data_IF_237812477308
#
_entry.id   IF_237812477308
#
_cell.length_a   1.000
_cell.length_b   1.000
_cell.length_c   1.000
_cell.angle_alpha   90.00
_cell.angle_beta   90.00
_cell.angle_gamma   90.00
#
_symmetry.space_group_name_H-M   'P 1'
#
loop_
_entity.id
_entity.type
_entity.pdbx_description
1 polymer ?
#
# COMPACT_ATOMS: atom_id res chain seq x y z
N UNK A 1 11.23 -18.45 -12.53
CA UNK A 1 10.31 -17.14 -12.13
C UNK A 1 9.60 -17.30 -13.03
N UNK A 2 8.74 -17.94 -14.35
CA UNK A 2 7.83 -17.83 -14.64
C UNK A 2 6.52 -18.81 -14.19
N UNK A 3 7.42 -20.50 -13.73
CA UNK A 3 7.04 -21.18 -13.43
C UNK A 3 6.58 -20.81 -11.64
N UNK A 4 7.80 -20.38 -10.87
CA UNK A 4 7.21 -20.19 -9.54
C UNK A 4 6.56 -18.94 -9.75
N UNK A 5 6.00 -18.21 -9.94
CA UNK A 5 5.13 -17.17 -10.36
C UNK A 5 3.67 -17.60 -10.66
N UNK A 6 3.40 -18.64 -11.59
CA UNK A 6 1.92 -19.22 -11.43
C UNK A 6 1.72 -20.28 -10.49
N UNK A 7 2.44 -20.58 -9.34
CA UNK A 7 2.61 -21.77 -8.66
C UNK A 7 2.43 -20.68 -7.51
N UNK A 8 2.67 -19.38 -7.22
CA UNK A 8 2.36 -18.37 -6.21
C UNK A 8 1.09 -17.87 -6.21
N UNK A 9 0.48 -17.50 -7.30
CA UNK A 9 -0.64 -16.99 -7.95
C UNK A 9 -1.83 -18.09 -7.70
N UNK A 10 -1.71 -19.64 -8.23
CA UNK A 10 -2.51 -20.48 -7.76
C UNK A 10 -2.67 -20.94 -6.47
N UNK A 11 -1.51 -20.49 -5.32
CA UNK A 11 -1.41 -20.69 -3.63
C UNK A 11 -2.26 -19.54 -3.35
N UNK A 12 -2.28 -18.92 -3.63
CA UNK A 12 -2.94 -17.60 -2.95
C UNK A 12 -4.31 -17.59 -3.04
N UNK A 13 -4.90 -18.16 -4.47
CA UNK A 13 -6.06 -18.44 -4.80
C UNK A 13 -6.59 -19.61 -3.85
N UNK A 14 -5.82 -20.71 -3.26
CA UNK A 14 -6.49 -21.72 -2.41
C UNK A 14 -6.78 -21.47 -1.16
N UNK A 15 -6.26 -20.27 -0.77
CA UNK A 15 -5.93 -19.94 1.18
C UNK A 15 -6.83 -18.69 1.14
N UNK A 16 -8.24 -18.56 0.95
CA UNK A 16 -8.91 -17.31 1.29
C UNK A 16 -8.61 -15.90 0.95
N UNK A 17 -7.87 -16.03 0.09
CA UNK A 17 -7.74 -14.79 -0.94
C UNK A 17 -8.85 -13.78 -1.57
N UNK A 18 -9.58 -14.66 -2.35
CA UNK A 18 -10.85 -14.47 -2.85
C UNK A 18 -11.84 -14.21 -1.91
N UNK A 19 -12.14 -14.48 -0.83
CA UNK A 19 -12.61 -13.94 0.42
C UNK A 19 -12.17 -12.92 1.11
N UNK A 20 -10.93 -12.50 1.36
CA UNK A 20 -10.23 -11.35 1.60
C UNK A 20 -10.43 -10.17 0.80
N UNK A 21 -10.47 -10.54 -0.67
CA UNK A 21 -10.56 -9.51 -1.84
C UNK A 21 -12.15 -9.38 -1.67
N UNK A 22 -12.83 -10.24 -1.87
CA UNK A 22 -14.52 -10.03 -1.72
C UNK A 22 -15.26 -9.58 -0.46
N UNK A 23 -14.53 -9.67 0.66
CA UNK A 23 -14.84 -8.82 2.00
C UNK A 23 -14.44 -7.51 1.49
N UNK A 24 -13.12 -7.00 0.94
CA UNK A 24 -12.39 -5.95 1.11
C UNK A 24 -13.25 -5.04 -0.03
N UNK A 25 -13.71 -5.77 -1.05
CA UNK A 25 -14.55 -4.84 -1.96
C UNK A 25 -16.27 -4.69 -1.72
N UNK A 26 -16.73 -5.55 -1.14
CA UNK A 26 -17.96 -5.52 -0.66
C UNK A 26 -18.07 -4.53 0.64
N UNK A 27 -17.06 -4.23 1.53
CA UNK A 27 -17.03 -3.52 2.75
C UNK A 27 -16.90 -1.62 1.85
N UNK A 28 -15.79 -2.15 0.90
CA UNK A 28 -16.11 -0.80 0.35
C UNK A 28 -17.30 -0.03 -0.45
N UNK A 29 -17.88 -0.96 -0.85
CA UNK A 29 -19.14 -0.85 -1.66
C UNK A 29 -20.28 -0.10 -0.66
N UNK A 30 -20.36 -1.02 0.79
CA UNK A 30 -21.28 -0.76 1.76
C UNK A 30 -20.80 0.80 2.47
N UNK A 31 -19.74 1.05 2.50
CA UNK A 31 -19.25 2.37 3.42
C UNK A 31 -19.34 3.59 2.36
N UNK A 32 -18.98 3.27 1.31
CA UNK A 32 -19.16 4.51 -0.14
C UNK A 32 -20.67 5.04 0.05
N UNK A 33 -21.43 3.76 -0.35
CA UNK A 33 -22.90 4.12 -0.49
C UNK A 33 -23.53 4.57 1.07
N UNK A 34 -23.25 4.33 2.01
CA UNK A 34 -23.74 4.77 3.64
C UNK A 34 -23.39 5.66 3.27
N UNK A 35 -21.82 6.17 3.02
CA UNK A 35 -20.98 7.68 3.14
C UNK A 35 -21.98 9.01 2.24
N UNK A 36 -22.17 8.48 1.02
CA UNK A 36 -22.94 9.59 0.58
C UNK A 36 -24.22 9.39 0.94
N UNK A 37 -24.94 9.15 1.55
CA UNK A 37 -26.25 9.71 2.52
C UNK A 37 -26.02 10.53 3.18
N UNK A 38 -24.87 10.58 4.00
CA UNK A 38 -24.41 11.61 4.74
C UNK A 38 -24.03 13.13 4.44
N UNK A 39 -24.11 13.38 3.08
CA UNK A 39 -24.13 14.65 2.32
C UNK A 39 -25.12 15.03 1.86
N UNK A 40 -26.03 16.39 2.52
CA UNK A 40 -26.76 16.67 1.60
C UNK A 40 -26.20 17.70 0.10
N UNK A 41 -25.20 18.27 0.41
CA UNK A 41 -24.81 19.10 -0.67
C UNK A 41 -23.65 18.66 -1.64
N UNK A 42 -22.94 17.73 -1.21
CA UNK A 42 -21.77 16.98 -2.02
C UNK A 42 -21.56 15.54 -1.99
N UNK A 43 -22.93 14.96 -1.92
CA UNK A 43 -22.74 13.39 -1.83
C UNK A 43 -21.50 12.73 -2.99
N UNK A 44 -21.34 13.02 -3.85
CA UNK A 44 -20.05 12.21 -4.35
C UNK A 44 -18.86 12.22 -4.20
N UNK A 45 -18.27 13.61 -4.00
CA UNK A 45 -17.31 13.93 -3.39
C UNK A 45 -16.59 13.53 -2.11
N UNK A 46 -18.14 13.21 -1.10
CA UNK A 46 -17.64 12.61 -0.12
C UNK A 46 -17.49 10.67 -0.12
N UNK A 47 -18.45 9.99 -1.11
CA UNK A 47 -17.74 9.02 -1.58
C UNK A 47 -16.97 8.75 -1.89
N UNK A 48 -16.24 10.11 -2.49
CA UNK A 48 -14.50 9.90 -3.64
C UNK A 48 -13.76 9.63 -2.54
N UNK A 49 -13.92 10.60 -1.35
CA UNK A 49 -13.15 10.64 -0.18
C UNK A 49 -13.02 9.46 0.52
N UNK A 50 -14.04 8.88 1.04
CA UNK A 50 -14.12 7.77 1.99
C UNK A 50 -13.52 6.41 1.16
N UNK A 51 -14.06 6.22 0.00
CA UNK A 51 -13.98 5.37 -1.00
C UNK A 51 -12.25 5.05 -1.08
N UNK A 52 -11.56 6.25 -1.41
CA UNK A 52 -9.78 6.58 -1.32
C UNK A 52 -9.29 6.25 -0.02
N UNK A 53 -10.26 6.40 1.03
CA UNK A 53 -9.80 6.72 2.71
C UNK A 53 -9.73 4.64 2.63
N UNK A 54 -10.78 4.29 2.64
CA UNK A 54 -10.84 2.71 2.77
C UNK A 54 -10.25 2.22 1.90
N UNK A 55 -9.66 1.94 0.40
CA UNK A 55 -8.81 1.66 -0.29
C UNK A 55 -7.64 1.58 0.67
N UNK A 56 -7.17 2.97 0.70
CA UNK A 56 -5.62 3.36 1.53
C UNK A 56 -5.57 2.34 2.80
N UNK A 57 -6.57 2.41 3.79
CA UNK A 57 -6.62 1.69 4.67
C UNK A 57 -6.58 0.16 4.68
N UNK A 58 -7.30 -0.56 3.58
CA UNK A 58 -7.84 -2.13 3.55
C UNK A 58 -6.98 -2.62 2.68
N UNK A 59 -6.03 -2.16 1.58
CA UNK A 59 -5.06 -2.41 0.92
C UNK A 59 -4.05 -3.36 1.26
N UNK A 60 -3.23 -2.49 2.18
CA UNK A 60 -2.18 -2.79 3.41
C UNK A 60 -2.66 -4.33 4.31
N UNK A 61 -3.72 -4.07 5.02
CA UNK A 61 -4.38 -5.14 5.40
C UNK A 61 -4.16 -6.34 4.59
N UNK A 62 -5.18 -6.81 3.87
CA UNK A 62 -5.29 -7.45 2.50
C UNK A 62 -3.71 -7.76 2.26
N UNK A 63 -2.69 -6.93 1.64
CA UNK A 63 -1.54 -7.58 1.31
C UNK A 63 -0.53 -8.05 2.30
N UNK A 64 -0.65 -7.50 3.44
CA UNK A 64 -0.06 -8.04 5.03
C UNK A 64 0.06 -9.80 5.05
N UNK A 65 -1.46 -9.92 4.93
CA UNK A 65 -1.85 -10.77 5.17
C UNK A 65 -1.73 -11.99 3.98
N UNK A 66 -1.89 -11.66 3.04
CA UNK A 66 -1.48 -12.67 1.72
C UNK A 66 0.09 -12.46 1.66
N UNK A 67 0.80 -11.63 2.15
CA UNK A 67 2.65 -12.28 2.64
C UNK A 67 2.72 -13.26 3.40
N UNK A 68 1.68 -12.99 4.55
CA UNK A 68 2.18 -13.61 5.55
C UNK A 68 1.65 -15.35 4.94
N UNK A 69 0.64 -15.19 4.20
CA UNK A 69 -0.12 -16.89 3.77
C UNK A 69 0.77 -17.67 2.67
N UNK A 70 1.59 -16.72 1.80
CA UNK A 70 2.47 -16.93 0.88
C UNK A 70 4.20 -16.93 1.34
N UNK A 71 4.46 -16.39 2.01
CA UNK A 71 5.82 -16.51 2.50
C UNK A 71 5.94 -17.13 4.48
N UNK A 72 5.56 -16.36 5.34
CA UNK A 72 5.45 -17.26 6.14
C UNK A 72 5.50 -18.92 6.65
N UNK A 73 3.93 -18.50 6.17
CA UNK A 73 3.40 -20.29 6.44
C UNK A 73 3.96 -21.29 5.40
N UNK A 74 4.73 -20.77 4.49
CA UNK A 74 5.60 -21.79 3.26
C UNK A 74 7.20 -22.07 4.45
N UNK A 75 7.59 -21.13 4.64
CA UNK A 75 8.40 -21.38 5.90
C UNK A 75 8.19 -22.48 7.01
N UNK A 76 7.42 -21.95 7.32
CA UNK A 76 6.51 -22.71 9.19
C UNK A 76 6.33 -24.47 9.02
N UNK A 77 5.88 -24.45 7.67
CA UNK A 77 5.42 -26.00 7.13
C UNK A 77 6.59 -27.14 6.94
N UNK A 78 7.64 -26.25 6.65
CA UNK A 78 8.86 -27.24 6.22
C UNK A 78 9.16 -27.58 4.88
N UNK A 79 7.55 -26.80 3.95
CA UNK A 79 7.66 -27.07 2.59
C UNK A 79 8.88 -26.98 1.46
N UNK A 80 9.83 -25.77 2.15
CA UNK A 80 11.04 -25.81 1.68
C UNK A 80 11.67 -26.88 1.12
N UNK A 81 11.56 -28.02 1.96
CA UNK A 81 12.35 -29.68 1.68
C UNK A 81 11.42 -30.08 0.22
N UNK A 82 10.38 -29.52 -0.21
CA UNK A 82 10.18 -29.91 -1.23
C UNK A 82 10.36 -29.63 -2.91
N UNK A 83 10.18 -28.45 -2.09
CA UNK A 83 10.83 -27.64 -3.82
C UNK A 83 12.43 -26.49 -3.53
N UNK A 84 12.91 -27.36 -2.52
CA UNK A 84 14.62 -26.48 -2.62
C UNK A 84 15.26 -28.83 -3.38
N UNK A 85 14.44 -29.27 -3.46
CA UNK A 85 14.76 -30.75 -3.59
C UNK A 85 14.85 -30.42 -4.98
N UNK A 86 15.20 -29.43 -5.78
CA UNK A 86 15.69 -29.26 -7.14
C UNK A 86 16.47 -28.22 -6.96
N UNK A 87 17.78 -28.04 -7.59
CA UNK A 87 18.65 -26.90 -7.62
C UNK A 87 17.92 -25.75 -8.06
N UNK A 88 16.95 -24.97 -7.53
CA UNK A 88 16.88 -23.71 -8.05
C UNK A 88 17.61 -22.76 -7.12
N UNK A 89 17.85 -21.27 -7.79
CA UNK A 89 17.84 -20.50 -7.30
C UNK A 89 16.98 -19.75 -6.11
N UNK A 90 17.66 -19.75 -5.19
CA UNK A 90 16.88 -18.94 -4.03
C UNK A 90 16.35 -17.64 -4.36
N UNK A 91 16.59 -16.90 -5.19
CA UNK A 91 17.10 -15.58 -5.40
C UNK A 91 15.06 -15.50 -6.21
N UNK A 92 15.32 -16.32 -7.42
CA UNK A 92 13.93 -16.60 -8.10
C UNK A 92 12.67 -16.91 -7.86
N UNK A 93 12.69 -17.67 -6.54
CA UNK A 93 11.69 -18.15 -5.59
C UNK A 93 11.01 -17.11 -5.06
N UNK A 94 12.11 -16.40 -4.28
CA UNK A 94 11.67 -15.08 -3.37
C UNK A 94 10.78 -13.93 -4.41
N UNK A 95 11.51 -13.73 -5.74
CA UNK A 95 11.24 -12.64 -6.69
C UNK A 95 10.05 -13.24 -7.35
N UNK A 96 9.89 -14.45 -7.51
CA UNK A 96 8.45 -14.89 -8.31
C UNK A 96 7.37 -14.76 -7.09
N UNK A 97 7.72 -14.84 -5.96
CA UNK A 97 6.27 -14.45 -4.82
C UNK A 97 6.34 -13.25 -4.82
N UNK A 98 6.90 -12.33 -4.19
CA UNK A 98 6.80 -10.88 -4.68
C UNK A 98 6.08 -10.54 -5.89
N UNK A 99 6.69 -10.99 -6.55
CA UNK A 99 5.83 -10.88 -8.20
C UNK A 99 4.15 -11.02 -7.87
N UNK A 100 3.95 -12.16 -7.52
CA UNK A 100 3.10 -12.84 -7.19
C UNK A 100 1.88 -11.56 -6.44
N UNK A 101 2.33 -11.54 -5.33
CA UNK A 101 1.59 -10.81 -4.70
C UNK A 101 1.40 -9.61 -4.85
N UNK A 102 2.46 -8.92 -5.45
CA UNK A 102 2.18 -7.43 -6.20
C UNK A 102 1.38 -7.62 -7.28
N UNK A 103 1.44 -8.61 -8.09
CA UNK A 103 0.08 -8.28 -9.01
C UNK A 103 -1.15 -8.96 -8.75
N UNK A 104 -1.54 -9.55 -7.72
CA UNK A 104 -2.35 -10.15 -7.07
C UNK A 104 -3.17 -8.49 -6.37
N UNK A 105 -2.28 -7.78 -5.68
CA UNK A 105 -2.69 -6.93 -4.73
C UNK A 105 -3.15 -5.69 -6.15
N UNK A 106 -2.55 -5.37 -7.47
CA UNK A 106 -2.69 -4.47 -8.27
C UNK A 106 -4.00 -4.87 -8.65
N UNK A 107 -4.45 -6.53 -8.97
CA UNK A 107 -5.42 -6.55 -9.41
C UNK A 107 -6.76 -6.66 -8.86
N UNK A 108 -6.87 -6.54 -7.07
CA UNK A 108 -7.62 -6.02 -6.26
C UNK A 108 -7.85 -5.06 -6.08
N UNK A 109 -6.80 -3.86 -6.26
CA UNK A 109 -6.88 -2.40 -6.48
C UNK A 109 -7.38 -1.73 -7.85
N UNK A 110 -7.15 -2.94 -9.16
CA UNK A 110 -7.91 -2.23 -10.01
C UNK A 110 -9.23 -2.73 -10.17
N UNK A 111 -9.81 -3.57 -9.47
CA UNK A 111 -11.17 -3.56 -9.40
C UNK A 111 -11.85 -3.11 -8.38
N UNK A 112 -11.59 -2.78 -7.43
CA UNK A 112 -12.04 -2.00 -6.04
C UNK A 112 -11.84 -0.28 -6.89
N UNK A 113 -10.95 0.01 -7.48
CA UNK A 113 -10.70 1.45 -7.89
C UNK A 113 -11.76 1.60 -9.15
N UNK A 114 -12.18 0.63 -10.16
CA UNK A 114 -12.96 0.64 -11.64
C UNK A 114 -14.61 0.64 -10.36
N UNK A 115 -14.81 -0.21 -9.65
CA UNK A 115 -16.19 0.02 -8.80
C UNK A 115 -16.31 1.38 -8.03
N UNK A 116 -15.13 1.80 -7.03
CA UNK A 116 -15.80 2.98 -7.03
C UNK A 116 -15.92 4.20 -7.97
N UNK A 117 -14.98 4.22 -9.10
CA UNK A 117 -15.65 4.92 -9.82
C UNK A 117 -16.49 5.00 -10.93
N UNK A 118 -17.45 3.73 -10.55
CA UNK A 118 -18.85 3.03 -11.31
C UNK A 118 -19.31 3.87 -10.30
N UNK A 119 -19.55 3.61 -8.89
CA UNK A 119 -20.68 3.94 -8.15
C UNK A 119 -20.62 6.10 -8.02
N UNK A 120 -19.24 6.10 -7.65
CA UNK A 120 -19.33 8.14 -7.95
C UNK A 120 -19.73 8.70 -9.45
N UNK A 121 -19.61 7.55 -10.36
CA UNK A 121 -20.16 8.44 -11.48
C UNK A 121 -21.46 8.18 -11.46
N UNK A 122 -22.56 7.12 -10.52
CA UNK A 122 -23.66 7.19 -10.81
C UNK A 122 -24.21 8.15 -9.46
N UNK A 123 -23.63 7.87 -8.49
CA UNK A 123 -24.28 9.44 -7.35
C UNK A 123 -23.77 10.31 -8.11
N UNK A 124 -23.29 10.83 -9.20
CA UNK A 124 -22.98 12.29 -9.97
C UNK A 124 -23.94 12.44 -10.56
N UNK A 125 -24.69 11.81 -11.12
CA UNK A 125 -25.79 11.89 -11.85
C UNK A 125 -27.41 12.17 -11.11
N UNK A 126 -27.28 11.38 -9.95
CA UNK A 126 -28.54 11.91 -9.27
C UNK A 126 -28.45 13.18 -8.66
N UNK A 127 -26.93 14.16 -8.20
CA UNK A 127 -27.14 15.30 -7.76
C UNK A 127 -25.98 15.85 -8.29
N UNK A 128 -26.08 17.31 -8.73
CA UNK A 128 -25.51 18.51 -9.40
C UNK A 128 -25.13 19.16 -8.23
N UNK A 129 -23.66 18.86 -7.98
CA UNK A 129 -23.27 19.32 -7.48
C UNK A 129 -22.04 21.25 -7.82
N UNK A 130 -21.91 21.89 -7.14
CA UNK A 130 -20.85 23.07 -7.31
C UNK A 130 -19.68 22.68 -7.70
N UNK A 131 -19.30 21.78 -7.52
CA UNK A 131 -18.07 21.28 -7.41
C UNK A 131 -17.78 19.76 -8.35
N UNK A 132 -17.56 19.97 -9.55
CA UNK A 132 -17.08 18.45 -10.21
C UNK A 132 -16.06 17.59 -9.75
N UNK A 133 -16.18 16.56 -9.86
CA UNK A 133 -15.31 15.46 -9.64
C UNK A 133 -14.79 15.42 -10.75
N UNK A 134 -13.22 15.17 -10.46
CA UNK A 134 -12.48 15.01 -11.56
C UNK A 134 -11.92 12.96 -11.92
N UNK A 135 -12.97 12.58 -12.53
CA UNK A 135 -12.99 10.90 -12.63
C UNK A 135 -12.29 10.21 -13.90
N UNK A 136 -11.39 11.81 -14.56
CA UNK A 136 -10.79 11.51 -15.91
C UNK A 136 -9.22 10.95 -15.19
N UNK A 137 -8.10 11.54 -15.93
CA UNK A 137 -6.31 11.36 -15.14
C UNK A 137 -6.25 11.48 -13.87
N UNK A 138 -6.71 12.67 -13.28
CA UNK A 138 -6.53 12.85 -11.83
C UNK A 138 -6.79 11.37 -11.08
N UNK A 139 -8.57 10.67 -11.43
CA UNK A 139 -8.13 9.80 -10.16
C UNK A 139 -7.37 9.03 -10.82
N UNK A 140 -7.03 8.59 -12.16
CA UNK A 140 -5.97 7.15 -12.52
C UNK A 140 -4.31 7.95 -12.00
N UNK A 141 -4.30 8.89 -11.53
CA UNK A 141 -3.31 9.49 -11.21
C UNK A 141 -2.82 8.79 -9.71
N UNK A 142 -4.25 9.32 -8.90
CA UNK A 142 -4.07 8.70 -7.50
C UNK A 142 -4.12 7.16 -7.53
N UNK A 143 -4.69 6.68 -8.13
CA UNK A 143 -5.21 5.17 -8.00
C UNK A 143 -3.76 4.44 -8.41
N UNK A 144 -3.09 5.04 -9.04
CA UNK A 144 -1.41 4.41 -9.63
C UNK A 144 -0.67 4.77 -8.49
N UNK A 145 -0.19 6.09 -7.62
CA UNK A 145 -0.23 6.36 -6.54
C UNK A 145 -0.02 5.62 -5.29
N UNK A 146 -1.53 4.79 -5.34
CA UNK A 146 -1.62 4.26 -4.14
C UNK A 146 -1.01 2.74 -4.72
N UNK A 147 -0.74 2.52 -6.22
CA UNK A 147 -0.32 0.66 -6.10
C UNK A 147 0.80 1.35 -5.92
N UNK A 148 1.77 2.45 -6.46
CA UNK A 148 3.26 2.73 -5.54
C UNK A 148 3.41 1.92 -4.04
N UNK A 149 2.91 2.73 -3.63
CA UNK A 149 2.61 3.01 -1.75
C UNK A 149 2.41 1.18 -1.71
N UNK A 150 1.62 0.66 -2.27
CA UNK A 150 1.38 -0.98 -2.07
C UNK A 150 2.56 -1.89 -2.31
N UNK A 151 3.43 -1.10 -3.75
CA UNK A 151 4.98 -1.91 -4.01
C UNK A 151 5.82 -1.72 -3.28
N UNK A 152 5.45 -0.71 -2.36
CA UNK A 152 6.58 -0.04 -1.26
C UNK A 152 6.82 -0.96 -0.25
N UNK A 153 5.21 -0.89 0.65
CA UNK A 153 4.67 -1.50 1.33
C UNK A 153 5.21 -3.34 1.60
N UNK A 154 4.35 -3.76 0.73
CA UNK A 154 5.63 -5.51 -0.05
C UNK A 154 6.56 -5.88 0.26
N UNK A 155 7.63 -4.51 -0.92
CA UNK A 155 9.13 -4.55 -0.57
C UNK A 155 9.16 -4.75 0.76
N UNK A 156 8.61 -3.87 1.42
CA UNK A 156 9.20 -3.87 3.09
C UNK A 156 8.37 -5.67 3.59
N UNK A 157 7.13 -5.28 3.43
CA UNK A 157 6.65 -6.80 4.13
C UNK A 157 7.84 -8.32 3.84
N UNK A 158 8.16 -8.31 2.61
CA UNK A 158 8.76 -9.00 1.85
C UNK A 158 10.43 -9.23 3.02
N UNK A 159 10.51 -8.20 2.84
CA UNK A 159 12.09 -8.14 4.01
C UNK A 159 11.73 -8.90 5.33
N UNK A 160 10.87 -7.62 5.71
CA UNK A 160 10.50 -8.42 7.24
C UNK A 160 9.98 -9.76 7.31
N UNK A 161 9.53 -10.39 6.55
CA UNK A 161 9.44 -11.61 6.67
C UNK A 161 10.77 -12.91 6.12
N UNK A 162 11.39 -12.01 5.44
CA UNK A 162 13.05 -12.87 5.52
C UNK A 162 13.77 -12.66 6.15
N UNK A 163 13.45 -11.57 7.15
CA UNK A 163 14.44 -11.71 8.73
C UNK A 163 14.08 -12.13 9.90
N UNK A 164 12.30 -11.83 10.30
CA UNK A 164 11.54 -12.51 11.22
C UNK A 164 11.44 -13.34 10.98
N UNK A 165 11.28 -14.37 12.10
CA UNK A 165 11.15 -15.88 11.93
C UNK A 165 9.36 -16.39 12.77
N UNK A 166 9.18 -14.89 12.91
CA UNK A 166 7.54 -14.88 13.06
C UNK A 166 6.55 -14.27 12.79
N UNK A 167 5.50 -14.96 12.29
CA UNK A 167 4.15 -14.01 10.70
C UNK A 167 4.09 -12.63 11.62
N UNK A 168 3.99 -12.65 13.26
CA UNK A 168 3.38 -11.48 13.52
C UNK A 168 4.07 -10.31 13.71
N UNK A 169 5.89 -10.71 13.88
CA UNK A 169 6.26 -9.90 13.01
C UNK A 169 6.46 -8.67 12.03
N UNK A 170 6.00 -9.17 11.00
CA UNK A 170 5.99 -9.08 9.81
C UNK A 170 4.84 -7.97 9.48
N UNK A 171 3.70 -8.59 10.18
CA UNK A 171 2.24 -8.01 10.58
C UNK A 171 2.59 -5.86 11.11
N UNK A 172 2.72 -6.31 12.67
CA UNK A 172 3.00 -5.19 12.97
C UNK A 172 4.55 -4.08 12.68
N UNK A 173 5.21 -4.70 12.03
CA UNK A 173 6.42 -3.97 11.47
C UNK A 173 5.78 -3.68 10.39
N UNK A 174 5.51 -4.47 9.34
CA UNK A 174 4.76 -3.14 8.26
C UNK A 174 3.30 -2.44 8.59
N UNK A 175 2.32 -2.66 9.04
CA UNK A 175 1.75 -1.65 9.77
C UNK A 175 2.34 -0.83 10.41
N UNK A 176 3.04 -1.14 11.47
CA UNK A 176 4.02 0.33 12.38
C UNK A 176 4.55 1.07 11.47
N UNK A 177 5.51 0.17 10.19
CA UNK A 177 6.26 1.46 9.31
C UNK A 177 4.72 2.22 8.57
N UNK A 178 3.92 1.43 7.85
CA UNK A 178 3.25 2.11 7.43
C UNK A 178 2.20 3.72 8.15
N UNK A 179 2.14 3.61 9.15
CA UNK A 179 1.61 4.45 9.99
C UNK A 179 2.35 5.75 10.03
N UNK A 180 3.95 5.28 10.42
CA UNK A 180 4.79 6.04 10.30
C UNK A 180 5.34 6.78 9.48
N UNK A 181 5.19 5.89 8.30
CA UNK A 181 5.75 6.77 7.32
C UNK A 181 4.39 7.64 6.65
N UNK A 182 3.18 7.00 6.88
CA UNK A 182 2.33 8.45 6.32
C UNK A 182 1.83 9.62 7.17
N UNK A 183 1.91 9.01 8.77
CA UNK A 183 2.20 10.23 9.65
C UNK A 183 3.25 11.29 9.74
N UNK A 184 4.15 11.02 9.30
CA UNK A 184 5.33 11.68 9.74
C UNK A 184 5.51 13.05 8.72
N UNK A 185 5.61 13.36 7.53
CA UNK A 185 5.15 14.65 7.11
C UNK A 185 4.34 15.44 7.86
N UNK A 186 2.91 15.33 8.34
CA UNK A 186 1.91 15.97 8.70
C UNK A 186 2.36 16.39 10.04
N UNK A 187 3.18 15.68 10.98
CA UNK A 187 3.77 15.94 12.40
C UNK A 187 5.11 16.66 12.12
N UNK A 188 5.77 16.64 11.13
CA UNK A 188 6.90 17.87 10.73
C UNK A 188 6.09 18.80 10.36
N UNK A 189 4.94 18.60 9.61
CA UNK A 189 4.68 20.04 9.32
C UNK A 189 3.95 21.19 10.37
N UNK A 190 3.55 20.58 11.26
CA UNK A 190 2.19 21.01 12.83
C UNK A 190 3.58 21.02 13.48
N UNK A 191 4.71 20.53 14.32
CA UNK A 191 5.47 21.42 14.74
C UNK A 191 6.44 22.39 14.14
N UNK A 192 6.55 22.24 12.60
CA UNK A 192 7.17 23.40 11.65
C UNK A 192 6.60 24.92 11.95
N UNK A 193 4.64 24.73 11.88
CA UNK A 193 4.10 25.70 12.54
C UNK A 193 3.67 26.27 13.49
N UNK A 194 3.53 25.21 14.62
CA UNK A 194 3.53 25.25 15.84
C UNK A 194 4.59 25.05 16.99
N UNK A 195 5.68 26.33 16.69
CA UNK A 195 6.77 26.06 17.96
C UNK A 195 6.45 26.40 19.53
N UNK A 196 5.25 26.44 19.53
CA UNK A 196 4.84 26.74 21.20
C UNK A 196 4.53 25.46 21.70
N UNK A 197 4.20 24.42 20.54
CA UNK A 197 4.09 23.09 21.08
C UNK A 197 4.80 21.84 22.05
N UNK A 198 5.67 22.06 21.84
CA UNK A 198 6.75 21.40 22.14
C UNK A 198 8.28 22.20 22.60
N UNK A 199 8.70 22.59 24.32
CA UNK A 199 10.01 22.79 24.93
C UNK A 199 11.00 21.43 24.04
N UNK A 200 11.77 22.18 23.24
CA UNK A 200 13.14 21.75 22.42
C UNK A 200 12.73 21.67 21.19
N UNK A 201 12.36 22.43 20.34
CA UNK A 201 11.97 22.13 18.75
C UNK A 201 13.13 21.92 18.63
N UNK A 202 14.15 22.56 18.68
CA UNK A 202 15.59 22.35 17.72
C UNK A 202 16.29 20.79 17.85
N UNK A 203 16.46 20.53 19.04
CA UNK A 203 17.15 19.19 18.92
C UNK A 203 15.56 18.32 18.60
N UNK A 204 14.47 18.00 18.30
CA UNK A 204 13.36 17.48 17.92
C UNK A 204 13.39 16.74 16.50
N UNK A 205 13.82 18.83 15.64
CA UNK A 205 14.02 19.11 14.08
C UNK A 205 15.36 18.73 13.79
N UNK A 206 16.17 18.09 14.67
CA UNK A 206 17.49 17.20 14.22
C UNK A 206 17.40 15.63 14.39
N UNK A 207 16.81 15.24 15.13
CA UNK A 207 16.01 14.03 15.26
C UNK A 207 15.03 13.43 13.75
N UNK A 208 14.15 14.65 13.32
CA UNK A 208 13.13 14.36 12.63
C UNK A 208 13.97 14.52 11.68
N UNK A 209 15.01 15.58 11.32
CA UNK A 209 15.48 15.22 9.88
C UNK A 209 16.30 13.88 9.51
N UNK A 210 16.79 13.42 10.25
CA UNK A 210 17.79 12.62 10.23
C UNK A 210 16.62 11.29 9.42
N UNK A 211 15.40 10.85 10.45
CA UNK A 211 14.13 9.82 9.99
C UNK A 211 13.93 10.48 8.64
N UNK A 212 13.56 11.60 8.29
CA UNK A 212 13.06 11.84 6.82
C UNK A 212 14.07 11.62 5.83
N UNK A 213 14.98 10.83 5.92
CA UNK A 213 16.20 10.32 5.18
C UNK A 213 16.12 8.78 4.98
N UNK A 214 14.97 8.39 6.15
CA UNK A 214 15.42 6.98 6.59
C UNK A 214 14.33 6.26 6.21
N UNK A 215 12.86 7.43 6.27
CA UNK A 215 11.59 6.63 6.03
C UNK A 215 11.20 7.37 4.68
N UNK A 216 10.53 6.54 3.42
CA UNK A 216 9.62 7.22 2.54
C UNK A 216 8.34 7.53 3.07
N UNK A 217 8.32 9.38 2.23
CA UNK A 217 7.61 10.16 2.29
C UNK A 217 6.12 9.40 1.46
N UNK A 218 5.44 8.02 2.52
CA UNK A 218 4.30 7.57 1.87
C UNK A 218 3.29 8.47 2.00
N UNK A 219 3.17 9.26 3.05
CA UNK A 219 1.87 10.49 2.88
C UNK A 219 2.20 11.52 2.07
N UNK A 220 2.81 11.83 1.35
CA UNK A 220 3.01 13.06 0.39
C UNK A 220 2.25 12.00 -1.16
N UNK A 221 2.60 10.83 -1.50
CA UNK A 221 1.92 9.92 -2.58
C UNK A 221 0.45 10.36 -2.44
N UNK A 222 -0.41 10.60 -1.28
CA UNK A 222 -1.75 10.90 -1.41
C UNK A 222 -2.17 12.30 -2.67
N UNK A 223 -2.48 12.16 -3.31
CA UNK A 223 -2.81 12.95 -4.02
C UNK A 223 -4.66 13.70 -4.41
N UNK A 224 -5.16 12.66 -3.69
CA UNK A 224 -6.64 12.52 -3.63
C UNK A 224 -6.98 13.93 -4.11
N UNK A 225 -6.62 14.97 -3.38
CA UNK A 225 -7.33 16.23 -3.59
C UNK A 225 -7.53 16.72 -4.89
N UNK A 226 -6.39 16.37 -5.69
CA UNK A 226 -6.22 16.42 -7.23
C UNK A 226 -7.64 15.99 -8.02
N UNK A 227 -8.20 14.51 -7.43
CA UNK A 227 -9.36 13.59 -7.80
C UNK A 227 -11.10 14.41 -7.68
N UNK A 228 -10.40 14.86 -6.19
CA UNK A 228 -11.93 15.38 -5.63
C UNK A 228 -12.08 16.78 -6.22
N UNK A 229 -11.18 17.73 -6.30
CA UNK A 229 -11.40 19.38 -7.00
C UNK A 229 -11.11 19.13 -8.19
N UNK A 230 -10.18 18.52 -9.11
CA UNK A 230 -10.18 18.79 -10.25
C UNK A 230 -8.81 19.61 -10.35
N UNK A 231 -8.11 20.02 -9.46
CA UNK A 231 -7.31 21.51 -9.49
C UNK A 231 -5.86 20.58 -9.27
N UNK A 232 -4.95 21.39 -10.54
CA UNK A 232 -4.07 20.70 -10.56
C UNK A 232 -2.59 21.36 -9.65
N UNK A 233 -3.43 22.59 -8.68
CA UNK A 233 -2.22 22.96 -7.88
C UNK A 233 -2.18 22.37 -6.68
N UNK A 234 -3.06 20.78 -6.19
CA UNK A 234 -2.78 20.20 -5.44
C UNK A 234 -1.54 18.70 -5.62
N UNK A 235 -0.96 19.53 -6.79
CA UNK A 235 -0.09 18.00 -7.45
C UNK A 235 1.04 18.56 -6.98
N UNK A 236 1.85 17.51 -5.71
CA UNK A 236 3.01 18.10 -5.64
C UNK A 236 4.28 18.83 -6.56
N UNK A 237 4.82 19.80 -6.49
CA UNK A 237 5.88 20.18 -7.29
C UNK A 237 6.81 18.99 -7.81
N UNK A 238 7.05 18.30 -6.72
CA UNK A 238 7.86 16.84 -6.31
C UNK A 238 8.06 15.72 -6.98
N UNK A 239 6.71 15.82 -7.64
CA UNK A 239 6.02 13.83 -7.78
C UNK A 239 7.21 13.14 -8.08
N UNK A 240 7.82 13.61 -9.59
CA UNK A 240 8.78 12.93 -9.99
C UNK A 240 9.75 12.03 -9.11
N UNK A 241 10.32 13.40 -8.28
CA UNK A 241 11.55 12.91 -7.00
C UNK A 241 10.76 11.97 -5.99
N UNK A 242 9.79 11.32 -5.36
CA UNK A 242 9.06 11.28 -4.51
C UNK A 242 8.72 9.60 -5.71
N UNK A 243 8.11 9.83 -6.64
CA UNK A 243 8.03 7.97 -7.22
C UNK A 243 9.42 7.60 -7.38
N UNK A 244 10.55 8.31 -7.70
CA UNK A 244 11.60 7.98 -8.32
C UNK A 244 12.61 7.36 -6.23
N UNK A 245 12.39 8.49 -5.60
CA UNK A 245 12.52 7.71 -4.07
C UNK A 245 11.55 6.67 -3.72
N UNK A 246 10.68 6.71 -3.73
CA UNK A 246 9.75 5.50 -3.47
C UNK A 246 10.31 4.02 -4.18
N UNK A 247 10.40 3.96 -5.31
CA UNK A 247 11.08 2.79 -6.24
C UNK A 247 12.32 2.75 -5.91
N UNK A 248 13.18 3.28 -5.62
CA UNK A 248 14.61 3.31 -5.06
C UNK A 248 14.71 2.89 -3.15
N UNK A 249 13.70 2.98 -2.89
CA UNK A 249 13.24 2.22 -1.76
C UNK A 249 12.69 1.11 -1.48
N UNK A 250 11.86 0.82 -2.30
CA UNK A 250 11.43 -0.24 -3.13
C UNK A 250 12.64 -1.46 -3.35
N UNK A 251 13.09 -0.72 -3.94
CA UNK A 251 14.63 -1.93 -4.73
C UNK A 251 15.43 -2.31 -3.99
N UNK A 252 15.69 -1.04 -2.92
CA UNK A 252 16.62 -1.59 -1.46
C UNK A 252 15.90 -2.53 -0.61
N UNK A 253 14.80 -2.16 -0.44
CA UNK A 253 14.10 -3.38 0.66
C UNK A 253 14.36 -4.77 -0.17
N UNK A 254 14.09 -5.15 -0.98
CA UNK A 254 13.91 -6.00 -2.20
C UNK A 254 15.60 -6.50 -2.54
N UNK A 255 16.14 -5.64 -2.43
CA UNK A 255 17.61 -6.26 -2.39
C UNK A 255 18.07 -6.65 -1.41
N UNK A 256 18.17 -6.22 0.04
CA UNK A 256 18.71 -6.50 1.37
C UNK A 256 17.38 -7.59 1.71
N UNK A 257 15.81 -8.16 1.38
CA UNK A 257 15.56 -9.35 1.30
C UNK A 257 16.41 -10.39 1.09
N UNK A 258 16.28 -10.39 -0.63
CA UNK A 258 17.20 -11.49 -1.31
C UNK A 258 19.05 -11.72 -0.55
N UNK A 259 19.50 -10.52 0.04
CA UNK A 259 20.47 -10.48 0.55
C UNK A 259 20.66 -11.20 1.81
N UNK A 260 19.42 -10.81 2.83
CA UNK A 260 19.26 -12.05 3.79
C UNK A 260 18.84 -13.54 3.60
N UNK A 261 18.19 -13.92 2.83
CA UNK A 261 17.90 -14.79 2.17
C UNK A 261 19.35 -15.63 1.46
N UNK A 262 20.15 -15.59 0.92
CA UNK A 262 21.31 -15.56 0.99
C UNK A 262 22.23 -16.45 1.84
N UNK A 263 21.95 -15.14 2.99
CA UNK A 263 22.70 -15.93 4.43
C UNK A 263 21.99 -16.70 5.30
N UNK A 264 20.78 -17.14 4.94
CA UNK A 264 20.02 -17.95 5.77
C UNK A 264 20.20 -19.43 5.95
N UNK A 265 20.96 -20.00 6.75
CA UNK A 265 21.25 -21.40 6.33
C UNK A 265 19.68 -21.95 7.36
N UNK A 266 19.13 -22.98 6.45
CA UNK A 266 18.62 -23.83 6.93
C UNK A 266 18.74 -25.13 7.54
N UNK A 267 19.13 -24.99 9.23
CA UNK A 267 19.64 -25.89 9.74
C UNK A 267 18.17 -27.17 10.19
#
# INVERSE_FOLDING_TARGET
>A
MFADFRVGVSLAFRFNFFLLAGASFFSLLLVVWMSSEFSGRQPATIALDVGLSVMRLILPLVMVLVVQELLSREFDRRYFLSSLAYPRARQGLLLGRFASIILLMLGVLIVMAAALGLLVAWISEDYAQATSISLGWPYIATVALIGLDLLVLTALATFLAMVASTPSFVLIGTFGFMLMARSFAAIVELLTRETWVVEGAESYRAGVGILGYLLPDLGALDIRMVALYGRMEFLPSDLSVLVVSCLAYAFAFLWLAVWVLQRKRFA
#
